data_IF_367714944171
#
_entry.id   IF_367714944171
#
_cell.length_a   1.000
_cell.length_b   1.000
_cell.length_c   1.000
_cell.angle_alpha   90.00
_cell.angle_beta   90.00
_cell.angle_gamma   90.00
#
_symmetry.space_group_name_H-M   'P 1'
#
loop_
_entity.id
_entity.type
_entity.pdbx_description
1 polymer ?
#
# COMPACT_ATOMS: atom_id res chain seq x y z
N UNK A 1 10.49 -33.07 -5.09
CA UNK A 1 9.42 -32.67 -4.34
C UNK A 1 9.73 -31.05 -3.65
N UNK A 2 8.94 -30.17 -4.36
CA UNK A 2 8.46 -28.50 -3.80
C UNK A 2 8.45 -28.80 -2.37
N UNK A 3 8.82 -28.49 -1.35
CA UNK A 3 8.74 -28.00 0.25
C UNK A 3 7.65 -27.77 0.06
N UNK A 4 6.49 -27.53 0.51
CA UNK A 4 5.27 -27.14 0.90
C UNK A 4 5.65 -26.28 1.95
N UNK A 5 5.02 -24.92 1.27
CA UNK A 5 5.59 -23.27 2.62
C UNK A 5 4.73 -23.29 3.53
N UNK A 6 3.28 -23.62 3.92
CA UNK A 6 2.27 -24.09 4.90
C UNK A 6 1.89 -26.00 4.56
N UNK A 7 3.04 -26.56 5.11
CA UNK A 7 2.79 -28.05 5.24
C UNK A 7 2.31 -28.32 7.36
N UNK A 8 1.19 -29.51 6.94
CA UNK A 8 0.66 -29.98 8.54
C UNK A 8 1.50 -30.90 8.98
N UNK A 9 2.30 -31.82 8.24
CA UNK A 9 3.11 -32.46 8.79
C UNK A 9 4.08 -32.43 9.86
N UNK A 10 5.00 -31.23 9.95
CA UNK A 10 5.64 -30.65 10.19
C UNK A 10 5.34 -29.02 10.83
N UNK A 11 5.19 -29.24 12.03
CA UNK A 11 4.78 -27.63 12.48
C UNK A 11 6.07 -26.62 12.47
N UNK A 12 5.75 -25.69 11.45
CA UNK A 12 6.53 -24.35 11.07
C UNK A 12 5.51 -23.26 11.12
N UNK A 13 5.94 -22.51 12.28
CA UNK A 13 4.98 -20.78 12.27
C UNK A 13 5.81 -20.21 11.50
N UNK A 14 4.77 -19.03 10.58
CA UNK A 14 5.35 -18.21 9.48
C UNK A 14 4.86 -17.43 9.55
N UNK A 15 5.09 -15.98 8.97
CA UNK A 15 4.95 -14.41 8.90
C UNK A 15 3.96 -14.23 8.48
N UNK A 16 2.92 -14.97 8.30
CA UNK A 16 1.46 -14.91 7.19
C UNK A 16 0.20 -15.14 8.42
N UNK A 17 -0.80 -14.24 7.70
CA UNK A 17 -2.01 -14.54 7.99
C UNK A 17 -3.36 -15.98 7.53
N UNK A 18 -2.26 -16.81 7.17
CA UNK A 18 -2.83 -18.04 6.38
C UNK A 18 -3.94 -19.07 8.03
N UNK A 19 -4.53 -19.60 7.23
CA UNK A 19 -5.93 -20.50 7.96
C UNK A 19 -4.79 -21.47 8.61
N UNK A 20 -3.94 -22.14 7.59
CA UNK A 20 -3.19 -23.31 7.91
C UNK A 20 -2.08 -22.54 8.99
N UNK A 21 -1.19 -21.24 8.93
CA UNK A 21 -0.72 -21.15 10.07
C UNK A 21 -0.78 -20.73 10.60
N UNK A 22 -2.46 -20.28 11.12
CA UNK A 22 -2.74 -20.17 12.68
C UNK A 22 -3.28 -21.35 13.27
N UNK A 23 -3.45 -22.67 12.57
CA UNK A 23 -3.52 -23.83 12.77
C UNK A 23 -2.13 -24.23 13.22
N UNK A 24 -1.34 -24.25 12.41
CA UNK A 24 -0.02 -25.00 13.03
C UNK A 24 0.22 -23.26 14.32
N UNK A 25 -0.33 -22.28 14.63
CA UNK A 25 0.62 -21.51 15.76
C UNK A 25 -0.69 -22.43 17.11
N UNK A 26 -1.61 -22.86 16.74
CA UNK A 26 -2.57 -23.26 17.83
C UNK A 26 -2.15 -24.49 18.67
N UNK A 27 -1.63 -25.14 17.67
CA UNK A 27 -1.00 -26.63 17.95
C UNK A 27 0.56 -26.92 18.21
N UNK A 28 1.39 -25.52 17.84
CA UNK A 28 2.71 -25.77 18.47
C UNK A 28 2.44 -25.93 20.24
N UNK A 29 3.31 -27.24 20.16
CA UNK A 29 3.63 -27.00 21.89
C UNK A 29 5.35 -27.28 21.98
N UNK A 30 6.02 -26.83 22.96
CA UNK A 30 7.38 -26.98 22.68
C UNK A 30 7.33 -28.29 23.55
N UNK A 31 8.07 -29.58 22.86
CA UNK A 31 8.37 -30.66 23.20
C UNK A 31 9.71 -30.40 24.18
N UNK A 32 10.31 -30.93 25.16
CA UNK A 32 11.46 -30.78 25.65
C UNK A 32 11.61 -32.72 25.78
N UNK A 33 12.60 -32.83 24.48
CA UNK A 33 12.96 -34.24 23.67
C UNK A 33 14.17 -34.42 25.11
N UNK A 34 14.62 -35.88 24.65
CA UNK A 34 16.07 -36.40 25.22
C UNK A 34 16.93 -36.14 24.19
N UNK A 35 17.03 -35.15 23.06
CA UNK A 35 18.14 -34.48 22.58
C UNK A 35 19.26 -33.74 22.38
N UNK A 36 19.96 -34.16 22.14
CA UNK A 36 21.24 -33.58 22.21
C UNK A 36 21.59 -32.12 22.38
N UNK A 37 22.35 -31.46 23.31
CA UNK A 37 22.44 -30.19 22.61
C UNK A 37 22.50 -29.32 21.65
N UNK A 38 23.06 -30.14 20.41
CA UNK A 38 23.26 -29.87 19.43
C UNK A 38 21.89 -30.12 18.45
N UNK A 39 20.97 -31.12 18.67
CA UNK A 39 20.06 -31.28 18.00
C UNK A 39 18.93 -30.20 18.63
N UNK A 40 19.36 -30.01 19.82
CA UNK A 40 18.32 -28.55 20.18
C UNK A 40 18.31 -27.38 19.58
N UNK A 41 19.28 -27.15 19.69
CA UNK A 41 19.99 -25.96 19.05
C UNK A 41 19.24 -25.67 17.08
N UNK A 42 19.62 -26.78 17.19
CA UNK A 42 19.27 -27.22 15.53
C UNK A 42 17.78 -26.94 15.11
N UNK A 43 17.09 -27.76 16.11
CA UNK A 43 15.62 -27.63 16.40
C UNK A 43 15.28 -26.19 16.56
N UNK A 44 15.93 -25.51 17.11
CA UNK A 44 15.57 -24.29 17.88
C UNK A 44 16.23 -23.41 16.83
N UNK A 45 16.77 -23.58 15.59
CA UNK A 45 17.12 -22.41 14.78
C UNK A 45 16.12 -22.97 13.40
N UNK A 46 15.90 -23.76 13.07
CA UNK A 46 14.57 -24.80 11.86
C UNK A 46 13.38 -24.09 12.09
N UNK A 47 13.13 -24.12 13.27
CA UNK A 47 11.55 -23.20 14.01
C UNK A 47 11.64 -21.79 13.88
N UNK A 48 12.83 -21.16 14.75
CA UNK A 48 12.73 -19.70 15.09
C UNK A 48 13.04 -19.43 13.96
N UNK A 49 13.83 -19.76 12.76
CA UNK A 49 13.88 -19.33 11.14
C UNK A 49 12.84 -19.25 10.54
N UNK A 50 11.87 -20.26 10.82
CA UNK A 50 10.86 -20.26 9.92
C UNK A 50 9.73 -18.72 10.33
N UNK A 51 10.29 -18.86 11.08
CA UNK A 51 9.21 -17.07 11.45
C UNK A 51 9.51 -16.39 11.17
N UNK A 52 10.75 -16.37 11.83
CA UNK A 52 11.84 -14.48 11.42
C UNK A 52 12.53 -14.57 10.40
N UNK A 53 12.50 -13.96 9.13
CA UNK A 53 13.27 -13.30 8.12
C UNK A 53 13.22 -14.84 7.32
N UNK A 54 12.17 -15.76 6.97
CA UNK A 54 11.91 -16.52 5.96
C UNK A 54 12.90 -16.44 4.26
N UNK A 55 12.39 -15.43 4.14
CA UNK A 55 12.66 -14.65 2.72
C UNK A 55 14.10 -14.33 2.79
N UNK A 56 15.04 -14.37 3.83
CA UNK A 56 16.49 -13.90 4.17
C UNK A 56 16.92 -15.37 4.01
N UNK A 57 18.27 -15.03 3.29
CA UNK A 57 19.25 -16.42 2.84
C UNK A 57 19.99 -16.48 4.09
N UNK A 58 20.27 -17.37 4.43
CA UNK A 58 21.02 -17.74 5.77
C UNK A 58 22.31 -17.42 5.84
N UNK A 59 23.25 -17.43 4.93
CA UNK A 59 23.96 -16.48 4.68
C UNK A 59 24.30 -15.21 5.24
N UNK A 60 23.37 -14.42 4.93
CA UNK A 60 23.39 -13.01 4.28
C UNK A 60 22.24 -13.19 6.43
N UNK A 61 21.33 -13.90 6.84
CA UNK A 61 21.02 -13.43 8.24
C UNK A 61 22.63 -13.40 9.32
N UNK A 62 23.23 -14.40 8.57
CA UNK A 62 24.12 -14.88 9.94
C UNK A 62 25.48 -13.72 10.18
N UNK A 63 25.10 -13.06 8.70
CA UNK A 63 25.68 -11.38 8.83
C UNK A 63 25.46 -10.27 9.71
N UNK A 64 23.53 -10.19 9.27
CA UNK A 64 23.14 -9.32 10.39
C UNK A 64 23.08 -10.01 11.73
N UNK A 65 23.25 -10.76 12.05
CA UNK A 65 23.08 -11.57 13.41
C UNK A 65 23.75 -10.56 14.05
N UNK A 66 23.16 -9.98 15.56
CA UNK A 66 23.93 -9.15 16.59
C UNK A 66 24.04 -9.84 17.73
N UNK A 67 25.37 -10.29 18.64
CA UNK A 67 25.23 -10.60 19.66
C UNK A 67 24.50 -10.40 20.68
N UNK A 68 24.65 -8.64 20.45
CA UNK A 68 24.49 -7.73 21.39
C UNK A 68 22.93 -7.35 21.25
N UNK A 69 22.43 -7.37 22.52
CA UNK A 69 20.75 -7.45 22.51
C UNK A 69 20.68 -5.90 23.02
N UNK A 70 19.36 -5.13 23.04
CA UNK A 70 19.20 -3.85 22.88
C UNK A 70 18.14 -3.87 24.17
N UNK A 71 18.30 -3.22 25.63
CA UNK A 71 17.46 -3.25 26.94
C UNK A 71 17.63 -1.70 27.10
N UNK A 72 16.02 -1.45 27.86
CA UNK A 72 16.11 -0.45 28.33
C UNK A 72 15.53 -0.72 29.74
N UNK A 73 15.60 0.76 30.85
CA UNK A 73 15.46 0.06 32.02
C UNK A 73 14.68 1.58 32.42
N UNK A 74 13.28 1.02 33.16
CA UNK A 74 12.48 3.01 32.84
C UNK A 74 13.43 2.98 34.56
N UNK A 75 13.34 3.97 34.74
CA UNK A 75 13.82 4.94 36.50
C UNK A 75 12.39 6.11 36.70
N UNK A 76 12.10 5.24 37.87
CA UNK A 76 11.20 6.72 38.27
C UNK A 76 11.81 7.83 38.77
N UNK A 77 11.18 9.10 38.15
CA UNK A 77 11.54 10.32 38.37
C UNK A 77 11.36 10.73 39.63
N UNK A 78 10.31 10.39 40.51
CA UNK A 78 10.10 10.37 41.98
C UNK A 78 11.25 9.92 42.85
N UNK A 79 11.63 9.07 42.77
CA UNK A 79 12.62 7.76 43.53
C UNK A 79 13.99 9.08 43.66
N UNK A 80 14.54 9.09 42.00
CA UNK A 80 15.33 10.05 41.54
C UNK A 80 15.57 11.34 42.29
N UNK A 81 14.33 12.00 42.61
CA UNK A 81 14.54 13.48 43.48
C UNK A 81 14.67 13.06 44.98
N UNK A 82 14.10 12.31 45.37
CA UNK A 82 14.07 11.61 47.07
C UNK A 82 15.49 11.20 47.59
N UNK A 83 16.10 10.42 46.36
CA UNK A 83 16.95 9.83 46.70
C UNK A 83 18.13 9.85 45.15
N UNK A 84 19.14 9.82 46.10
CA UNK A 84 20.60 9.73 45.12
C UNK A 84 21.24 8.52 45.26
N UNK A 85 20.57 7.69 45.73
CA UNK A 85 21.10 6.03 45.57
C UNK A 85 21.86 5.45 46.51
N UNK A 86 22.14 6.56 47.81
CA UNK A 86 23.32 5.80 48.67
C UNK A 86 22.59 4.80 49.67
N UNK A 87 21.64 4.83 49.69
CA UNK A 87 20.79 3.54 50.15
C UNK A 87 20.75 2.42 50.19
N UNK A 88 20.82 2.57 48.28
CA UNK A 88 20.75 1.01 47.95
C UNK A 88 22.31 0.41 48.15
N UNK A 89 23.13 1.13 48.67
CA UNK A 89 24.55 0.64 49.33
C UNK A 89 25.14 0.37 50.76
N UNK A 90 23.70 0.87 51.58
CA UNK A 90 23.38 0.74 53.27
C UNK A 90 24.28 -0.59 53.45
N UNK A 91 24.84 -0.63 54.66
CA UNK A 91 25.43 -1.91 55.25
C UNK A 91 26.25 -2.33 54.57
N UNK A 92 26.68 -3.46 53.94
CA UNK A 92 27.95 -3.42 53.14
C UNK A 92 27.56 -3.66 51.69
N UNK A 93 27.47 -2.59 51.38
CA UNK A 93 27.22 -2.52 49.72
C UNK A 93 25.90 -3.21 48.58
N UNK A 94 25.37 -4.43 49.62
CA UNK A 94 24.33 -5.00 48.83
C UNK A 94 23.25 -4.51 49.22
N UNK A 95 23.01 -3.43 49.94
CA UNK A 95 22.05 -2.38 50.65
C UNK A 95 21.64 -3.54 51.81
N UNK A 96 20.20 -2.96 52.58
CA UNK A 96 20.01 -3.18 54.04
C UNK A 96 19.59 -4.41 54.31
N UNK A 97 20.25 -5.59 55.05
CA UNK A 97 20.06 -6.93 54.95
C UNK A 97 18.25 -6.75 55.35
N UNK A 98 17.62 -7.75 54.81
CA UNK A 98 15.91 -7.62 54.98
C UNK A 98 15.55 -9.42 55.43
N UNK A 99 14.91 -9.19 56.84
CA UNK A 99 14.44 -10.93 57.26
C UNK A 99 14.00 -11.99 56.21
N UNK A 100 14.33 -12.76 56.27
CA UNK A 100 13.82 -14.04 55.62
C UNK A 100 12.52 -14.58 55.63
N UNK A 101 11.89 -14.20 54.43
CA UNK A 101 10.37 -14.82 54.53
C UNK A 101 9.35 -13.31 53.99
N UNK A 102 9.63 -12.17 53.83
CA UNK A 102 9.42 -11.13 53.70
C UNK A 102 9.26 -10.86 51.50
N UNK A 103 8.56 -11.78 50.93
CA UNK A 103 8.41 -12.07 49.78
C UNK A 103 9.36 -10.84 48.46
N UNK A 104 10.13 -11.83 47.93
CA UNK A 104 10.81 -11.41 46.72
C UNK A 104 10.82 -12.22 46.02
N UNK A 105 10.89 -13.56 46.00
CA UNK A 105 11.62 -14.43 44.66
C UNK A 105 10.53 -14.50 43.29
N UNK A 106 9.35 -14.05 44.07
CA UNK A 106 7.89 -14.36 42.51
C UNK A 106 8.00 -12.73 41.96
N UNK A 107 8.60 -12.02 42.27
CA UNK A 107 8.75 -10.81 42.08
C UNK A 107 10.37 -10.28 41.66
N UNK A 108 10.87 -10.82 41.33
CA UNK A 108 12.02 -11.14 40.57
C UNK A 108 11.78 -11.69 39.22
N UNK A 109 10.77 -12.93 38.99
CA UNK A 109 10.71 -13.45 38.02
C UNK A 109 9.63 -12.54 37.06
N UNK A 110 8.86 -11.67 37.62
CA UNK A 110 8.22 -10.77 36.63
C UNK A 110 8.94 -9.64 36.24
N UNK A 111 10.58 -8.97 36.74
CA UNK A 111 10.65 -7.80 36.36
C UNK A 111 12.04 -8.39 35.21
N UNK A 112 12.53 -9.46 35.26
CA UNK A 112 13.38 -10.25 34.58
C UNK A 112 13.03 -9.73 32.91
N UNK A 113 14.23 -9.40 32.04
CA UNK A 113 14.54 -8.79 31.32
C UNK A 113 14.70 -10.07 30.08
N UNK A 114 13.88 -9.90 29.17
CA UNK A 114 13.85 -11.12 28.41
C UNK A 114 14.62 -10.68 27.09
N UNK A 115 16.17 -10.87 27.65
CA UNK A 115 17.10 -10.66 26.54
C UNK A 115 17.32 -11.44 25.38
N UNK A 116 17.14 -12.90 25.56
CA UNK A 116 17.25 -13.80 24.31
C UNK A 116 15.58 -13.78 23.49
N UNK A 117 14.90 -13.23 23.82
CA UNK A 117 13.83 -12.69 22.66
C UNK A 117 14.15 -11.54 21.78
N UNK A 118 14.96 -10.78 21.79
CA UNK A 118 15.70 -10.00 21.45
C UNK A 118 16.48 -10.38 20.39
N UNK A 119 17.05 -11.78 19.90
CA UNK A 119 17.59 -12.37 18.66
C UNK A 119 17.32 -12.12 17.49
N UNK A 120 16.03 -12.02 17.18
CA UNK A 120 15.57 -11.52 15.23
C UNK A 120 15.19 -9.68 15.87
N UNK A 121 15.59 -9.36 16.35
CA UNK A 121 15.78 -7.70 16.30
C UNK A 121 16.28 -6.98 15.13
N UNK A 122 16.76 -7.42 14.91
CA UNK A 122 17.70 -6.78 13.10
C UNK A 122 16.86 -6.97 12.02
N UNK A 123 16.48 -8.01 11.91
CA UNK A 123 14.99 -8.08 11.02
C UNK A 123 14.15 -7.33 10.61
N UNK A 124 13.58 -6.38 12.28
CA UNK A 124 12.60 -5.83 12.37
C UNK A 124 12.62 -4.58 11.84
N UNK A 125 13.76 -4.44 11.80
CA UNK A 125 14.59 -2.95 11.20
C UNK A 125 14.34 -2.76 9.78
N UNK A 126 13.82 -3.92 9.14
CA UNK A 126 13.78 -4.08 7.14
C UNK A 126 12.52 -3.75 6.85
N UNK A 127 12.95 -2.62 6.07
CA UNK A 127 11.32 -2.00 5.23
C UNK A 127 10.46 -3.23 4.74
N UNK A 128 10.38 -4.34 4.68
CA UNK A 128 9.73 -5.65 3.73
C UNK A 128 9.00 -6.07 5.48
N UNK A 129 10.03 -5.92 6.48
CA UNK A 129 9.15 -6.70 7.93
C UNK A 129 8.31 -5.51 8.98
N UNK A 130 8.80 -4.39 8.58
CA UNK A 130 8.01 -3.05 8.98
C UNK A 130 6.79 -2.90 8.64
N UNK A 131 6.66 -2.91 7.24
CA UNK A 131 4.96 -2.78 6.61
C UNK A 131 4.23 -4.47 7.36
N UNK A 132 4.85 -5.39 6.83
CA UNK A 132 3.74 -6.58 8.19
C UNK A 132 3.47 -6.30 9.03
N UNK A 133 4.29 -5.66 10.09
CA UNK A 133 4.11 -5.73 10.99
C UNK A 133 3.24 -4.48 11.60
N UNK A 134 3.08 -3.55 10.44
CA UNK A 134 1.75 -2.34 10.38
C UNK A 134 0.51 -2.80 10.31
N UNK A 135 0.70 -4.32 9.46
CA UNK A 135 -0.72 -4.89 9.65
C UNK A 135 -0.70 -4.25 8.23
N UNK A 136 0.03 -3.60 7.34
CA UNK A 136 -0.30 -3.12 5.96
C UNK A 136 -0.04 -4.55 4.71
N UNK A 137 0.23 -5.35 5.27
CA UNK A 137 0.12 -6.44 4.55
C UNK A 137 -0.11 -8.02 5.38
N UNK A 138 -0.51 -8.96 4.48
CA UNK A 138 -0.71 -10.71 5.16
C UNK A 138 0.56 -11.02 5.47
N UNK A 139 1.72 -11.18 4.61
CA UNK A 139 2.39 -11.69 5.44
C UNK A 139 4.07 -10.71 4.42
N UNK A 140 5.58 -11.17 4.96
CA UNK A 140 6.26 -10.40 5.07
C UNK A 140 6.62 -10.76 3.22
N UNK A 141 6.14 -12.10 2.73
CA UNK A 141 6.55 -11.93 1.07
C UNK A 141 5.60 -10.60 0.43
N UNK A 142 4.54 -10.79 0.91
CA UNK A 142 3.77 -9.69 -0.05
C UNK A 142 4.02 -8.55 0.42
N UNK A 143 4.89 -8.12 1.22
CA UNK A 143 5.10 -6.78 1.50
C UNK A 143 6.61 -6.72 0.93
N UNK A 144 7.17 -7.20 0.84
CA UNK A 144 8.20 -7.84 -0.01
C UNK A 144 8.19 -7.46 -1.19
N UNK A 145 6.73 -7.61 -2.10
CA UNK A 145 6.33 -7.61 -3.57
C UNK A 145 5.60 -6.34 -3.50
N UNK A 146 5.09 -5.54 -2.32
CA UNK A 146 4.61 -4.43 -2.79
C UNK A 146 6.27 -3.17 -2.31
N UNK A 147 7.16 -3.77 -1.96
CA UNK A 147 8.54 -2.45 -2.33
C UNK A 147 9.01 -2.80 -3.24
N UNK A 148 8.99 -4.50 -3.71
CA UNK A 148 9.54 -4.66 -5.19
C UNK A 148 8.96 -3.95 -6.03
N UNK A 149 7.30 -3.67 -6.20
CA UNK A 149 6.80 -3.31 -7.27
C UNK A 149 6.66 -1.77 -7.17
N UNK A 150 7.58 -1.10 -6.10
CA UNK A 150 7.13 0.11 -5.91
C UNK A 150 6.08 1.25 -5.77
N UNK A 151 5.53 -0.10 -5.15
CA UNK A 151 4.26 0.68 -3.67
C UNK A 151 4.60 1.42 -2.89
N UNK A 152 5.97 1.61 -2.66
CA UNK A 152 5.75 2.15 -1.08
C UNK A 152 7.10 3.41 -1.06
N UNK A 153 6.59 4.43 -0.83
CA UNK A 153 7.23 5.06 -0.68
C UNK A 153 7.91 5.57 1.03
N UNK A 154 8.87 5.85 1.30
CA UNK A 154 10.20 6.07 2.83
C UNK A 154 10.39 7.57 2.15
N UNK A 155 9.70 8.28 3.56
CA UNK A 155 10.33 9.77 3.60
C UNK A 155 9.68 10.81 2.45
N UNK A 156 8.44 10.15 1.13
CA UNK A 156 7.96 10.71 0.06
C UNK A 156 9.08 10.36 -1.32
N UNK A 157 10.26 9.51 -0.79
CA UNK A 157 10.80 8.40 -1.97
C UNK A 157 10.30 7.67 -2.38
N UNK A 158 10.54 6.89 -3.67
CA UNK A 158 9.54 5.52 -3.62
C UNK A 158 11.08 4.71 -3.60
N UNK A 159 10.63 3.95 -2.92
CA UNK A 159 11.92 2.82 -2.47
C UNK A 159 11.61 1.25 -2.88
N UNK A 160 12.28 1.01 -3.98
CA UNK A 160 12.12 -0.17 -4.48
C UNK A 160 12.90 -1.37 -3.80
N UNK A 161 13.63 -0.98 -2.85
CA UNK A 161 14.97 -2.39 -2.05
C UNK A 161 13.94 -2.69 -1.00
N UNK A 162 13.62 -4.12 -0.80
CA UNK A 162 12.74 -4.37 0.57
C UNK A 162 13.94 -4.92 2.03
N UNK A 163 15.35 -4.87 1.52
CA UNK A 163 16.32 -4.92 2.20
C UNK A 163 16.77 -3.11 2.74
N UNK A 164 16.30 -2.30 2.76
CA UNK A 164 16.07 -1.16 3.18
C UNK A 164 15.96 -1.32 4.79
N UNK A 165 17.08 -0.90 5.80
CA UNK A 165 17.11 -0.11 6.67
C UNK A 165 16.45 0.92 7.48
N UNK A 166 15.23 0.74 8.34
CA UNK A 166 14.86 1.92 8.75
C UNK A 166 15.66 2.45 9.98
N UNK A 167 15.88 4.00 9.43
CA UNK A 167 16.15 4.54 10.74
C UNK A 167 15.02 4.86 11.45
N UNK A 168 15.23 5.56 12.87
CA UNK A 168 14.43 6.05 13.70
C UNK A 168 14.03 7.36 13.10
N UNK A 169 12.68 7.34 12.84
CA UNK A 169 12.00 9.18 12.23
C UNK A 169 11.60 8.25 10.96
N UNK A 170 11.91 7.27 10.29
CA UNK A 170 11.93 7.16 8.92
C UNK A 170 10.12 6.74 8.98
N UNK A 171 9.39 7.55 7.95
CA UNK A 171 8.18 7.45 7.53
C UNK A 171 8.25 6.68 6.53
N UNK A 172 6.89 5.21 6.60
CA UNK A 172 6.57 4.83 5.37
C UNK A 172 5.54 4.83 4.77
N UNK A 173 5.17 4.66 3.73
CA UNK A 173 3.94 4.70 2.84
C UNK A 173 3.38 3.75 1.87
N UNK A 174 2.62 3.11 2.58
CA UNK A 174 2.29 2.56 0.99
C UNK A 174 0.76 2.71 0.41
N UNK A 175 0.63 2.35 -0.63
CA UNK A 175 -0.71 2.32 -1.65
C UNK A 175 -1.68 1.56 -1.51
N UNK A 176 -2.68 2.54 -1.27
CA UNK A 176 -4.18 1.97 -0.28
C UNK A 176 -4.88 0.80 -0.75
N UNK A 177 -4.54 1.21 -2.17
CA UNK A 177 -4.99 -0.18 -2.84
C UNK A 177 -4.94 -1.82 -2.70
N UNK A 178 -3.89 -1.43 -2.32
CA UNK A 178 -2.90 -2.94 -1.91
C UNK A 178 -2.90 -3.26 -0.85
N UNK A 179 -3.05 -2.56 0.55
CA UNK A 179 -3.22 -2.50 1.80
C UNK A 179 -4.40 -2.95 1.48
N UNK A 180 -5.80 -2.52 0.99
CA UNK A 180 -6.80 -3.05 1.35
C UNK A 180 -7.07 -4.39 0.44
N UNK A 181 -6.35 -4.22 -0.36
CA UNK A 181 -6.42 -6.10 -1.17
C UNK A 181 -5.62 -7.13 -0.20
N UNK A 182 -4.50 -5.79 0.31
CA UNK A 182 -3.42 -7.54 1.74
C UNK A 182 -4.84 -7.88 2.67
N UNK A 183 -5.01 -6.89 3.18
CA UNK A 183 -6.60 -7.08 4.25
C UNK A 183 -7.41 -7.68 4.07
N UNK A 184 -8.08 -7.12 2.92
CA UNK A 184 -9.55 -7.72 2.44
C UNK A 184 -9.37 -8.94 2.62
N UNK A 185 -10.76 -9.30 2.77
CA UNK A 185 -11.29 -11.02 2.20
C UNK A 185 -11.42 -11.06 0.76
N UNK A 186 -11.24 -12.02 0.19
CA UNK A 186 -10.60 -12.26 -1.32
C UNK A 186 -12.21 -12.30 -1.55
N UNK A 187 -11.94 -11.60 -3.28
CA UNK A 187 -13.10 -11.90 -3.59
C UNK A 187 -14.42 -12.95 -4.11
N UNK A 188 -15.23 -12.88 -3.96
CA UNK A 188 -16.04 -14.17 -4.13
C UNK A 188 -16.49 -14.89 -6.12
N UNK A 189 -16.38 -15.91 -5.84
CA UNK A 189 -16.79 -16.56 -7.68
C UNK A 189 -17.34 -15.77 -8.38
N UNK A 190 -18.53 -14.77 -7.70
CA UNK A 190 -19.31 -14.41 -8.68
C UNK A 190 -18.98 -12.82 -9.15
N UNK A 191 -18.43 -12.61 -7.75
CA UNK A 191 -17.97 -10.93 -8.23
C UNK A 191 -16.29 -10.60 -9.32
N UNK A 192 -15.65 -12.39 -9.50
CA UNK A 192 -14.36 -12.47 -9.83
C UNK A 192 -15.20 -12.59 -11.66
N UNK A 193 -16.20 -13.50 -11.77
CA UNK A 193 -17.13 -13.68 -13.18
C UNK A 193 -17.66 -12.38 -13.36
N UNK A 194 -18.33 -11.58 -12.32
CA UNK A 194 -18.73 -10.05 -13.29
C UNK A 194 -17.89 -9.14 -14.01
N UNK A 195 -16.77 -9.18 -12.47
CA UNK A 195 -15.82 -8.11 -13.19
C UNK A 195 -15.00 -8.45 -13.99
N UNK A 196 -14.90 -9.70 -14.46
CA UNK A 196 -13.74 -10.40 -15.23
C UNK A 196 -13.79 -9.33 -16.86
N UNK A 197 -14.78 -9.30 -17.09
CA UNK A 197 -14.75 -8.58 -18.24
C UNK A 197 -14.61 -6.94 -18.25
N UNK A 198 -14.92 -6.39 -17.37
CA UNK A 198 -14.41 -4.73 -17.23
C UNK A 198 -12.72 -5.01 -16.84
N UNK A 199 -12.02 -5.87 -15.82
CA UNK A 199 -10.77 -5.72 -15.73
C UNK A 199 -9.90 -6.17 -16.66
N UNK A 200 -10.04 -7.01 -17.66
CA UNK A 200 -9.59 -6.81 -18.90
C UNK A 200 -9.54 -6.36 -19.91
N UNK A 201 -11.01 -5.12 -19.71
CA UNK A 201 -10.97 -3.79 -20.85
C UNK A 201 -9.80 -2.64 -19.94
N UNK A 202 -9.91 -2.78 -18.77
CA UNK A 202 -9.29 -1.98 -17.85
C UNK A 202 -7.75 -2.35 -17.93
N UNK A 203 -7.19 -3.61 -18.15
CA UNK A 203 -5.74 -3.27 -18.09
C UNK A 203 -5.55 -3.06 -19.67
N UNK A 204 -6.35 -3.85 -20.80
CA UNK A 204 -6.14 -3.10 -22.15
C UNK A 204 -5.77 -2.18 -22.21
N UNK A 205 -6.90 -1.11 -21.73
CA UNK A 205 -7.00 0.72 -21.58
C UNK A 205 -5.59 0.64 -20.16
N UNK A 206 -5.06 0.33 -19.48
CA UNK A 206 -3.84 1.16 -18.87
C UNK A 206 -2.72 0.47 -19.52
N UNK A 207 -2.37 -0.73 -20.43
CA UNK A 207 -1.56 -1.35 -21.26
C UNK A 207 -0.91 0.00 -22.45
N UNK A 208 -2.27 0.22 -22.76
CA UNK A 208 -2.55 1.40 -24.44
C UNK A 208 -1.48 2.61 -23.33
N UNK A 209 -2.53 2.96 -22.46
CA UNK A 209 -1.55 4.46 -22.01
C UNK A 209 -0.42 4.16 -21.22
N UNK A 210 -0.25 2.91 -20.66
CA UNK A 210 1.49 2.99 -20.32
C UNK A 210 1.76 3.14 -22.06
N UNK A 211 1.94 2.25 -22.70
CA UNK A 211 2.10 2.35 -24.30
C UNK A 211 2.86 3.87 -24.81
N UNK A 212 1.51 4.39 -24.49
CA UNK A 212 1.65 5.72 -24.83
C UNK A 212 2.23 6.48 -24.46
N UNK A 213 2.71 6.33 -23.28
CA UNK A 213 3.26 7.26 -22.47
C UNK A 213 5.18 6.74 -22.82
N UNK A 214 5.04 5.73 -22.78
CA UNK A 214 6.46 5.41 -23.23
C UNK A 214 6.75 5.83 -24.81
N UNK A 215 5.98 5.53 -25.96
CA UNK A 215 6.18 6.07 -26.98
C UNK A 215 6.60 7.72 -26.88
N UNK A 216 5.69 7.98 -26.08
CA UNK A 216 5.79 9.86 -25.32
C UNK A 216 7.31 10.11 -25.21
N UNK A 217 7.71 9.47 -24.06
CA UNK A 217 8.71 9.28 -23.20
C UNK A 217 9.83 9.13 -24.17
N UNK A 218 10.05 8.47 -25.49
CA UNK A 218 11.22 7.98 -26.56
C UNK A 218 11.16 9.14 -27.28
N UNK A 219 9.78 9.72 -28.11
CA UNK A 219 9.54 10.92 -28.85
C UNK A 219 10.48 12.03 -28.02
N UNK A 220 10.28 12.27 -26.53
CA UNK A 220 10.83 13.19 -25.83
C UNK A 220 12.41 12.90 -25.85
N UNK A 221 12.99 12.18 -25.76
CA UNK A 221 13.91 11.84 -25.69
C UNK A 221 14.78 11.73 -26.96
N UNK A 222 14.58 11.44 -27.47
CA UNK A 222 14.50 11.64 -30.00
C UNK A 222 14.90 13.21 -29.46
N UNK A 223 14.04 13.59 -29.29
CA UNK A 223 14.20 15.64 -29.15
C UNK A 223 14.80 16.23 -28.92
N UNK A 224 15.08 15.22 -27.36
CA UNK A 224 16.10 16.12 -26.64
C UNK A 224 18.13 15.78 -27.46
N UNK A 225 18.13 14.14 -27.49
CA UNK A 225 19.20 14.14 -28.36
C UNK A 225 19.89 14.65 -29.32
N UNK A 226 18.44 14.79 -30.27
CA UNK A 226 18.41 15.94 -31.37
C UNK A 226 19.05 17.60 -31.29
N UNK A 227 18.65 17.89 -29.99
CA UNK A 227 19.14 19.23 -29.60
C UNK A 227 20.34 19.29 -28.83
N UNK A 228 21.09 18.64 -28.42
CA UNK A 228 22.54 18.15 -27.92
C UNK A 228 23.33 18.09 -29.18
N UNK A 229 23.02 17.16 -30.41
CA UNK A 229 23.82 17.19 -31.52
C UNK A 229 23.85 18.26 -32.33
N UNK A 230 22.92 19.25 -32.38
CA UNK A 230 23.13 20.28 -33.21
C UNK A 230 23.44 21.61 -32.43
N UNK A 231 24.79 22.30 -32.73
CA UNK A 231 25.37 23.28 -32.15
C UNK A 231 25.43 24.03 -33.88
N UNK A 232 24.63 24.91 -34.02
CA UNK A 232 24.35 26.52 -34.23
C UNK A 232 22.74 27.05 -34.12
N UNK A 233 22.30 28.15 -33.06
CA UNK A 233 21.38 28.83 -33.26
C UNK A 233 21.00 29.17 -34.69
N UNK A 234 20.24 28.81 -34.98
CA UNK A 234 18.86 29.11 -35.94
C UNK A 234 17.76 28.72 -35.13
N UNK A 235 17.26 30.41 -34.92
CA UNK A 235 16.11 30.34 -34.81
C UNK A 235 14.53 30.10 -35.55
N UNK A 236 14.09 28.61 -35.32
CA UNK A 236 13.12 28.01 -35.97
C UNK A 236 11.83 29.14 -36.43
N UNK A 237 12.18 29.79 -37.67
CA UNK A 237 10.90 30.71 -38.55
C UNK A 237 10.69 30.00 -38.66
N UNK A 238 9.01 29.54 -38.07
CA UNK A 238 8.14 29.07 -37.96
C UNK A 238 7.25 29.59 -39.06
N UNK A 239 7.21 28.65 -40.46
CA UNK A 239 7.04 28.15 -42.01
C UNK A 239 5.12 28.75 -41.58
N UNK A 240 4.38 29.62 -42.75
CA UNK A 240 3.24 29.85 -42.22
C UNK A 240 2.29 27.84 -42.73
N UNK A 241 3.14 27.12 -43.48
CA UNK A 241 2.48 25.85 -43.24
C UNK A 241 2.31 25.00 -42.18
N UNK A 242 3.31 25.76 -41.02
CA UNK A 242 3.17 25.12 -40.03
C UNK A 242 1.91 25.15 -39.14
N UNK A 243 2.03 26.75 -38.89
CA UNK A 243 0.82 26.73 -38.20
C UNK A 243 -0.24 26.28 -38.31
N UNK A 244 -0.86 26.52 -39.74
CA UNK A 244 -1.83 26.05 -40.44
C UNK A 244 -2.41 23.98 -40.20
N UNK A 245 -1.42 23.64 -40.07
CA UNK A 245 -0.97 22.19 -39.98
C UNK A 245 -1.52 21.99 -38.45
N UNK A 246 -1.33 22.57 -37.57
CA UNK A 246 -1.45 22.43 -36.15
C UNK A 246 -2.49 22.73 -35.59
N UNK A 247 -3.29 24.03 -36.36
CA UNK A 247 -4.54 24.34 -36.07
C UNK A 247 -5.47 23.01 -36.60
N UNK A 248 -5.51 22.64 -37.16
CA UNK A 248 -6.16 21.32 -38.70
C UNK A 248 -6.39 20.03 -37.59
N UNK A 249 -5.15 20.37 -36.96
CA UNK A 249 -4.72 18.88 -36.06
C UNK A 249 -5.69 19.16 -34.59
N UNK A 250 -5.30 19.98 -34.04
CA UNK A 250 -6.36 20.91 -32.97
C UNK A 250 -8.01 20.68 -33.48
N UNK A 251 -8.09 20.93 -34.38
CA UNK A 251 -9.67 21.21 -34.82
C UNK A 251 -10.29 19.58 -35.22
N UNK A 252 -9.19 18.62 -35.29
CA UNK A 252 -9.12 17.25 -35.94
C UNK A 252 -9.70 16.18 -34.41
N UNK A 253 -8.91 16.88 -33.63
CA UNK A 253 -9.15 16.44 -31.99
C UNK A 253 -10.44 17.05 -31.52
N UNK A 254 -10.57 17.90 -31.73
CA UNK A 254 -12.00 18.69 -31.46
C UNK A 254 -13.28 17.63 -31.93
N UNK A 255 -13.46 18.00 -33.06
CA UNK A 255 -14.24 17.14 -33.70
C UNK A 255 -14.54 15.32 -33.49
N UNK A 256 -13.27 14.85 -33.18
CA UNK A 256 -13.24 13.15 -32.45
C UNK A 256 -14.09 13.55 -31.11
N UNK A 257 -13.54 14.33 -30.53
CA UNK A 257 -14.18 14.57 -29.01
C UNK A 257 -15.86 14.76 -28.92
N UNK A 258 -16.47 15.48 -29.60
CA UNK A 258 -17.25 15.79 -30.37
C UNK A 258 -18.12 14.75 -30.50
N UNK A 259 -17.23 13.67 -31.43
CA UNK A 259 -18.02 12.64 -31.90
C UNK A 259 -17.95 11.33 -30.90
N UNK A 260 -17.14 11.38 -29.56
CA UNK A 260 -17.05 10.61 -28.61
C UNK A 260 -18.35 10.84 -27.53
N UNK A 261 -18.56 11.82 -27.39
CA UNK A 261 -19.46 12.58 -26.67
C UNK A 261 -20.81 12.17 -27.66
N UNK A 262 -21.41 12.26 -28.77
CA UNK A 262 -22.58 12.02 -29.33
C UNK A 262 -22.34 10.31 -29.18
N UNK A 263 -21.69 9.28 -28.94
CA UNK A 263 -21.82 8.07 -28.90
C UNK A 263 -22.12 7.90 -27.73
N UNK A 264 -21.54 8.18 -26.44
CA UNK A 264 -21.64 8.10 -24.91
C UNK A 264 -23.15 8.34 -24.82
N UNK A 265 -23.63 9.98 -24.95
CA UNK A 265 -25.11 10.17 -25.57
C UNK A 265 -25.55 8.88 -25.98
N UNK A 266 -25.59 8.17 -26.90
CA UNK A 266 -26.32 6.94 -27.63
C UNK A 266 -26.38 5.78 -26.76
N UNK A 267 -25.16 5.47 -26.34
CA UNK A 267 -25.02 4.48 -25.22
C UNK A 267 -25.69 4.71 -23.67
N UNK A 268 -25.85 5.71 -23.23
CA UNK A 268 -25.81 5.88 -22.22
C UNK A 268 -27.43 4.95 -22.11
N UNK A 269 -27.45 3.56 -20.92
CA UNK A 269 -28.63 3.40 -20.39
C UNK A 269 -29.51 3.87 -19.44
N UNK A 270 -28.67 4.69 -18.81
CA UNK A 270 -29.65 5.02 -17.99
C UNK A 270 -30.58 6.94 -18.13
N UNK A 271 -30.27 7.28 -19.09
CA UNK A 271 -30.78 8.54 -19.73
C UNK A 271 -31.49 8.41 -21.27
N UNK A 272 -31.44 7.34 -21.62
CA UNK A 272 -31.79 6.90 -23.12
C UNK A 272 -32.55 7.87 -23.74
N UNK A 273 -31.79 8.16 -25.16
CA UNK A 273 -32.42 9.80 -25.67
C UNK A 273 -33.83 9.24 -26.45
N UNK A 274 -34.55 10.26 -26.42
CA UNK A 274 -36.19 9.79 -28.10
C UNK A 274 -35.74 9.86 -29.25
N UNK A 275 -36.64 8.72 -29.88
CA UNK A 275 -36.66 8.01 -30.91
C UNK A 275 -36.21 9.39 -31.53
N UNK A 276 -36.14 10.58 -32.06
CA UNK A 276 -36.24 11.67 -32.61
C UNK A 276 -35.03 11.99 -32.02
N UNK A 277 -34.44 11.94 -31.53
CA UNK A 277 -32.84 11.96 -30.69
C UNK A 277 -31.90 11.14 -30.92
N UNK A 278 -32.55 10.22 -30.97
CA UNK A 278 -31.50 9.09 -31.46
C UNK A 278 -31.39 9.43 -32.99
N UNK A 279 -32.27 9.64 -33.69
CA UNK A 279 -32.08 10.00 -35.67
C UNK A 279 -31.58 11.21 -35.33
N UNK A 280 -31.55 12.02 -34.97
CA UNK A 280 -30.88 13.49 -35.11
C UNK A 280 -28.61 13.34 -34.71
N UNK A 281 -28.84 12.29 -33.46
CA UNK A 281 -27.48 11.56 -33.20
C UNK A 281 -26.76 10.87 -34.22
N UNK A 282 -27.54 10.40 -34.80
CA UNK A 282 -27.13 9.44 -35.94
C UNK A 282 -26.79 10.01 -37.05
N UNK A 283 -27.16 11.10 -37.18
CA UNK A 283 -27.30 12.25 -38.59
C UNK A 283 -26.29 12.86 -38.18
N UNK A 284 -26.45 13.80 -36.90
CA UNK A 284 -25.12 14.65 -36.43
C UNK A 284 -24.00 13.54 -36.47
N UNK A 285 -23.12 12.52 -36.04
CA UNK A 285 -22.35 11.57 -36.47
C UNK A 285 -21.88 11.37 -37.74
N UNK A 286 -23.06 11.32 -38.72
CA UNK A 286 -22.29 10.85 -40.28
C UNK A 286 -21.96 12.31 -40.97
N UNK A 287 -22.33 13.32 -40.29
CA UNK A 287 -22.22 14.55 -40.64
C UNK A 287 -20.63 15.04 -40.07
N UNK A 288 -19.84 14.65 -38.72
CA UNK A 288 -18.83 14.65 -38.29
C UNK A 288 -17.59 13.94 -38.99
N UNK A 289 -18.53 12.86 -39.17
CA UNK A 289 -17.67 11.72 -40.12
C UNK A 289 -17.42 12.37 -41.75
N UNK A 290 -18.88 12.53 -42.34
CA UNK A 290 -17.98 13.38 -43.38
C UNK A 290 -17.29 14.90 -43.56
N UNK A 291 -17.17 15.68 -42.45
CA UNK A 291 -16.32 16.41 -41.94
C UNK A 291 -14.69 16.22 -41.60
N UNK A 292 -14.84 15.07 -40.60
CA UNK A 292 -13.59 14.62 -40.86
C UNK A 292 -12.70 13.88 -41.82
N UNK A 293 -13.53 13.52 -42.77
CA UNK A 293 -12.66 12.83 -44.21
C UNK A 293 -12.48 13.66 -45.45
N UNK A 294 -12.82 15.50 -45.36
CA UNK A 294 -13.16 16.23 -45.76
C UNK A 294 -11.90 17.27 -44.95
N UNK A 295 -11.38 16.65 -44.03
CA UNK A 295 -10.41 17.92 -43.37
C UNK A 295 -9.51 18.77 -43.77
N UNK A 296 -8.95 17.90 -45.07
CA UNK A 296 -7.76 18.46 -45.48
C UNK A 296 -7.73 19.40 -46.46
N UNK A 297 -9.67 19.38 -46.87
CA UNK A 297 -9.52 20.20 -47.91
C UNK A 297 -10.47 21.79 -47.73
N UNK A 298 -10.56 21.62 -46.66
CA UNK A 298 -12.04 22.57 -45.98
C UNK A 298 -10.72 23.82 -45.24
N UNK A 299 -11.09 25.04 -45.19
CA UNK A 299 -10.06 26.33 -44.36
C UNK A 299 -10.34 26.10 -43.09
N UNK A 300 -9.26 26.30 -42.52
CA UNK A 300 -9.41 26.58 -40.89
C UNK A 300 -11.15 27.32 -40.16
N UNK A 301 -11.37 28.52 -41.16
CA UNK A 301 -11.73 29.52 -40.66
C UNK A 301 -13.46 28.45 -40.64
N UNK A 302 -13.54 27.60 -42.23
CA UNK A 302 -14.84 26.95 -42.69
C UNK A 302 -15.17 25.54 -41.50
N UNK A 303 -14.09 25.04 -41.00
CA UNK A 303 -14.01 24.24 -39.87
C UNK A 303 -14.62 25.04 -38.55
N UNK A 304 -13.86 25.67 -38.55
CA UNK A 304 -14.22 26.47 -37.22
C UNK A 304 -16.20 26.67 -36.82
N UNK A 305 -16.33 27.36 -37.72
CA UNK A 305 -17.80 27.92 -38.08
C UNK A 305 -18.85 26.19 -38.38
N UNK A 306 -18.24 25.18 -38.99
CA UNK A 306 -18.92 23.98 -38.74
C UNK A 306 -19.18 23.43 -37.42
N UNK A 307 -17.92 23.65 -36.51
CA UNK A 307 -17.82 22.88 -35.64
C UNK A 307 -18.75 23.81 -34.33
N UNK A 308 -18.77 24.89 -34.49
CA UNK A 308 -19.87 25.60 -33.87
C UNK A 308 -21.27 25.34 -33.93
N UNK A 309 -21.43 24.84 -35.33
CA UNK A 309 -22.86 24.53 -35.90
C UNK A 309 -23.14 22.82 -35.37
N UNK A 310 -22.10 22.49 -35.31
CA UNK A 310 -22.50 20.99 -34.06
C UNK A 310 -22.57 20.61 -32.92
N UNK A 311 -21.42 21.94 -32.35
CA UNK A 311 -21.82 22.16 -30.41
C UNK A 311 -22.83 22.83 -30.75
N UNK A 312 -23.42 23.75 -31.26
CA UNK A 312 -24.85 24.50 -31.49
C UNK A 312 -25.78 23.04 -31.39
N UNK A 313 -25.90 22.16 -32.62
CA UNK A 313 -26.70 21.52 -32.38
C UNK A 313 -26.72 20.38 -31.32
N UNK A 314 -25.68 20.31 -30.80
CA UNK A 314 -25.35 19.11 -29.09
C UNK A 314 -26.19 20.03 -28.52
N UNK A 315 -25.73 21.29 -28.51
CA UNK A 315 -26.42 22.18 -27.04
C UNK A 315 -27.49 22.41 -26.80
N UNK A 316 -28.38 22.82 -28.32
CA UNK A 316 -29.78 23.07 -28.91
C UNK A 316 -30.64 21.52 -28.58
N UNK A 317 -30.00 20.43 -28.03
CA UNK A 317 -30.67 19.25 -27.78
C UNK A 317 -30.83 18.71 -26.67
N UNK A 318 -30.58 19.76 -25.25
CA UNK A 318 -30.72 20.01 -24.04
C UNK A 318 -31.81 20.90 -24.29
N UNK A 319 -33.39 20.56 -23.43
CA UNK A 319 -34.48 21.65 -23.05
C UNK A 319 -33.58 22.94 -22.32
N UNK A 320 -33.31 23.92 -22.43
CA UNK A 320 -32.29 24.60 -21.78
C UNK A 320 -33.46 26.19 -21.81
N UNK A 321 -35.26 25.58 -22.16
CA UNK A 321 -35.97 26.75 -21.47
C UNK A 321 -36.55 26.71 -20.07
N UNK A 322 -36.08 25.69 -19.63
CA UNK A 322 -36.72 25.43 -18.49
C UNK A 322 -35.61 25.87 -17.17
N UNK A 323 -34.61 26.20 -17.40
CA UNK A 323 -33.29 26.23 -16.64
C UNK A 323 -32.79 27.88 -16.74
N UNK A 324 -33.50 28.64 -17.72
CA UNK A 324 -32.88 30.05 -18.21
C UNK A 324 -33.83 30.81 -16.97
N UNK A 325 -34.79 30.27 -16.53
CA UNK A 325 -35.51 31.47 -15.47
C UNK A 325 -35.35 31.41 -13.75
N UNK A 326 -34.39 31.06 -13.88
CA UNK A 326 -33.91 31.09 -12.41
C UNK A 326 -32.27 30.87 -12.38
N UNK A 327 -31.30 32.45 -12.54
CA UNK A 327 -30.51 32.74 -12.13
C UNK A 327 -30.45 32.72 -10.56
N UNK A 328 -29.99 31.99 -9.84
CA UNK A 328 -29.72 32.97 -8.51
C UNK A 328 -28.02 33.23 -8.77
N UNK A 329 -27.84 34.28 -8.00
CA UNK A 329 -26.75 35.30 -8.43
C UNK A 329 -25.45 34.28 -7.52
N UNK A 330 -24.23 34.78 -7.90
CA UNK A 330 -23.53 33.86 -7.30
C UNK A 330 -22.88 33.20 -5.48
N UNK A 331 -24.17 32.27 -5.15
CA UNK A 331 -23.85 31.57 -4.09
C UNK A 331 -22.46 30.68 -4.17
N UNK A 332 -21.81 30.96 -3.14
CA UNK A 332 -20.05 29.86 -2.90
C UNK A 332 -21.09 28.68 -2.65
N UNK A 333 -20.61 27.59 -3.30
CA UNK A 333 -20.84 26.42 -3.57
C UNK A 333 -21.14 25.77 -2.36
N UNK A 334 -20.81 26.22 -1.10
CA UNK A 334 -20.91 25.49 0.63
C UNK A 334 -22.65 25.70 0.50
N UNK A 335 -22.91 26.93 0.35
CA UNK A 335 -24.90 27.28 0.74
C UNK A 335 -25.75 26.80 -0.42
N UNK A 336 -25.24 25.96 -1.33
CA UNK A 336 -26.55 25.19 -2.57
C UNK A 336 -27.19 24.66 -1.35
N UNK A 337 -28.96 24.71 -1.49
CA UNK A 337 -29.72 23.67 -0.70
C UNK A 337 -29.47 22.23 -1.01
N UNK A 338 -29.17 22.08 -2.49
CA UNK A 338 -28.81 20.55 -2.65
C UNK A 338 -27.27 20.12 -2.47
N UNK A 339 -26.12 21.15 -2.05
CA UNK A 339 -25.15 20.76 -1.74
C UNK A 339 -25.26 19.90 -0.67
N UNK A 340 -26.04 20.09 0.34
CA UNK A 340 -25.89 19.42 1.83
C UNK A 340 -26.44 18.25 2.08
N UNK A 341 -27.50 17.71 0.87
CA UNK A 341 -28.38 16.46 0.61
C UNK A 341 -27.04 15.88 0.13
N UNK A 342 -26.47 16.38 -1.64
CA UNK A 342 -25.46 15.13 -2.13
C UNK A 342 -24.36 14.72 -1.39
N UNK A 343 -24.05 15.82 -0.05
CA UNK A 343 -22.85 15.74 1.13
C UNK A 343 -23.51 14.71 1.98
N UNK A 344 -24.48 14.51 2.48
CA UNK A 344 -25.19 13.75 3.46
C UNK A 344 -25.19 12.22 2.60
N UNK A 345 -25.89 11.62 1.48
CA UNK A 345 -26.08 11.22 0.73
C UNK A 345 -24.37 10.07 0.32
N UNK A 346 -23.57 11.29 -0.22
CA UNK A 346 -22.35 10.81 -0.37
C UNK A 346 -21.55 10.29 0.85
N UNK A 347 -21.68 10.90 1.89
CA UNK A 347 -21.28 10.11 3.26
C UNK A 347 -22.37 8.69 3.56
N UNK A 348 -23.37 8.80 3.38
CA UNK A 348 -24.08 7.52 3.49
C UNK A 348 -23.47 6.51 2.46
N UNK A 349 -23.54 7.02 1.14
CA UNK A 349 -22.85 5.95 0.52
C UNK A 349 -21.02 5.42 0.75
N UNK A 350 -20.48 6.50 1.20
CA UNK A 350 -19.22 5.97 1.87
C UNK A 350 -19.55 5.35 2.72
N UNK A 351 -20.39 5.40 4.06
CA UNK A 351 -20.69 4.28 5.01
C UNK A 351 -21.07 3.15 4.42
N UNK A 352 -21.65 3.22 3.84
CA UNK A 352 -22.68 1.88 2.91
C UNK A 352 -21.37 1.46 2.34
N UNK A 353 -20.21 1.56 1.50
CA UNK A 353 -19.68 1.06 1.04
C UNK A 353 -19.52 0.33 -0.33
N UNK A 354 -20.52 0.75 -1.18
CA UNK A 354 -20.81 0.37 -2.81
C UNK A 354 -19.97 -0.97 -3.24
N UNK A 355 -20.79 -1.64 -4.23
CA UNK A 355 -20.36 -2.67 -4.60
C UNK A 355 -19.25 -2.20 -6.36
N UNK A 356 -17.86 -2.22 -6.07
CA UNK A 356 -17.35 -1.67 -7.18
C UNK A 356 -16.42 -3.09 -8.06
N UNK A 357 -17.01 -3.33 -8.91
CA UNK A 357 -16.30 -4.51 -9.65
C UNK A 357 -14.99 -4.25 -9.95
N UNK A 358 -14.69 -3.01 -10.42
CA UNK A 358 -13.26 -2.65 -10.65
C UNK A 358 -12.24 -2.50 -9.96
N UNK A 359 -12.01 -2.55 -8.57
CA UNK A 359 -11.22 -2.58 -7.47
C UNK A 359 -10.78 -4.05 -7.11
N UNK A 360 -9.51 -4.32 -7.06
CA UNK A 360 -8.68 -5.48 -6.61
C UNK A 360 -9.47 -6.17 -5.70
N UNK A 361 -9.72 -5.98 -4.53
CA UNK A 361 -10.80 -6.84 -3.38
C UNK A 361 -11.85 -6.53 -3.31
N UNK A 362 -12.54 -7.88 -2.20
CA UNK A 362 -14.14 -7.76 -2.51
C UNK A 362 -14.58 -6.68 -1.93
N UNK A 363 -15.62 -5.83 -2.95
CA UNK A 363 -16.23 -4.62 -1.97
C UNK A 363 -17.88 -4.69 -1.81
N UNK A 364 -18.21 -4.77 -0.90
CA UNK A 364 -17.87 -3.94 0.45
C UNK A 364 -16.71 -4.49 1.10
N UNK A 365 -15.76 -3.67 1.72
CA UNK A 365 -14.67 -4.13 1.80
C UNK A 365 -14.80 -4.38 3.64
N UNK A 366 -14.44 -6.08 3.40
CA UNK A 366 -14.59 -6.42 4.64
C UNK A 366 -12.64 -6.97 4.93
N UNK A 367 -12.28 -7.36 6.47
CA UNK A 367 -11.15 -7.68 7.01
C UNK A 367 -10.95 -9.33 6.79
N UNK A 368 -9.86 -9.66 6.44
CA UNK A 368 -9.71 -10.78 6.11
C UNK A 368 -9.67 -12.20 6.87
N UNK A 369 -10.40 -13.18 6.48
CA UNK A 369 -10.71 -14.11 7.45
C UNK A 369 -9.80 -14.35 8.14
N UNK A 370 -9.95 -14.73 9.42
CA UNK A 370 -8.67 -14.90 10.82
C UNK A 370 -7.13 -13.65 11.11
N UNK A 371 -7.53 -12.71 10.49
CA UNK A 371 -7.14 -11.23 10.85
C UNK A 371 -6.48 -11.29 12.14
N UNK A 372 -7.53 -11.51 12.80
CA UNK A 372 -8.08 -11.01 14.01
C UNK A 372 -6.76 -11.83 15.29
N UNK A 373 -6.34 -12.58 15.02
CA UNK A 373 -5.01 -13.85 15.84
C UNK A 373 -4.24 -12.75 15.63
N UNK A 374 -4.21 -12.04 14.26
CA UNK A 374 -2.56 -11.45 13.73
C UNK A 374 -2.39 -9.90 14.14
N UNK A 375 -3.88 -9.16 14.70
CA UNK A 375 -3.32 -8.35 14.53
C UNK A 375 -3.50 -7.37 15.98
N UNK A 376 -2.07 -7.76 15.73
CA UNK A 376 -0.98 -6.56 16.99
C UNK A 376 0.19 -5.61 15.80
N UNK A 377 0.20 -4.30 16.69
CA UNK A 377 0.99 -3.15 16.28
C UNK A 377 2.14 -3.41 17.49
N UNK A 378 3.86 -3.50 16.81
CA UNK A 378 4.50 -3.59 18.08
C UNK A 378 5.10 -1.70 18.27
N UNK A 379 5.23 -1.90 19.64
CA UNK A 379 5.28 -0.57 20.01
C UNK A 379 6.43 0.48 19.80
N UNK A 380 7.49 -0.07 18.64
CA UNK A 380 8.54 0.69 17.49
C UNK A 380 7.92 1.09 16.58
N UNK A 381 6.42 1.20 16.01
CA UNK A 381 5.83 1.67 14.85
C UNK A 381 4.52 2.41 15.27
N UNK A 382 4.63 3.73 15.30
CA UNK A 382 3.53 4.26 15.17
C UNK A 382 2.87 4.18 13.94
N UNK A 383 1.13 4.15 13.67
CA UNK A 383 0.59 3.66 12.07
C UNK A 383 -0.42 4.41 11.89
N UNK A 384 -0.81 4.95 11.21
CA UNK A 384 -1.85 5.82 10.67
C UNK A 384 -2.66 4.85 9.80
N UNK A 385 -3.72 4.07 10.26
CA UNK A 385 -4.07 3.72 9.26
C UNK A 385 -5.39 3.57 8.14
N UNK A 386 -5.84 5.25 8.11
CA UNK A 386 -6.21 6.20 7.17
C UNK A 386 -5.59 6.32 5.61
N UNK A 387 -4.47 6.78 6.34
CA UNK A 387 -3.04 6.85 5.22
C UNK A 387 -2.34 5.89 4.33
N UNK A 388 -2.74 4.53 5.74
CA UNK A 388 -1.71 3.39 5.32
C UNK A 388 -0.47 3.97 5.03
N UNK A 389 0.18 4.91 6.05
CA UNK A 389 1.44 5.28 6.67
C UNK A 389 1.55 4.90 8.22
N UNK A 390 2.95 4.95 8.55
CA UNK A 390 3.68 4.27 9.64
C UNK A 390 4.82 5.21 9.61
N UNK A 391 5.11 5.12 11.00
CA UNK A 391 6.13 6.04 11.61
C UNK A 391 7.29 5.09 12.34
N UNK A 392 8.79 4.80 11.92
CA UNK A 392 9.92 4.23 12.29
C UNK A 392 10.07 4.80 13.76
N UNK A 393 9.85 4.81 15.01
CA UNK A 393 10.46 5.62 16.11
C UNK A 393 11.61 5.08 16.58
N UNK A 394 11.35 3.90 16.78
CA UNK A 394 12.81 3.30 17.91
C UNK A 394 13.31 1.96 16.87
N UNK A 395 14.46 0.85 17.12
CA UNK A 395 14.72 -0.04 17.66
C UNK A 395 14.05 -0.88 18.55
N UNK A 396 13.82 -2.27 17.82
CA UNK A 396 13.08 -2.83 19.41
C UNK A 396 13.64 -2.79 20.96
N UNK A 397 13.35 -3.10 21.39
CA UNK A 397 14.34 -2.89 22.75
C UNK A 397 13.76 -4.04 23.90
N UNK A 398 14.29 -4.82 24.25
CA UNK A 398 13.87 -5.32 25.58
C UNK A 398 13.92 -4.75 26.64
N UNK A 399 12.91 -4.70 27.34
CA UNK A 399 12.00 -4.40 29.13
C UNK A 399 11.87 -5.18 29.90
N UNK A 400 11.93 -5.05 31.42
CA UNK A 400 11.08 -5.75 32.32
C UNK A 400 10.10 -6.55 31.89
N UNK A 401 10.13 -7.87 31.90
CA UNK A 401 8.88 -8.04 31.56
C UNK A 401 8.42 -8.67 29.91
N UNK A 402 9.02 -7.29 29.13
CA UNK A 402 8.38 -7.48 28.07
C UNK A 402 9.64 -7.15 26.96
N UNK A 403 9.59 -8.13 25.86
CA UNK A 403 10.08 -7.92 24.69
C UNK A 403 9.37 -7.22 23.64
N UNK A 404 10.14 -6.20 22.55
CA UNK A 404 8.95 -5.71 21.91
C UNK A 404 9.11 -6.54 20.08
N UNK A 405 10.40 -7.54 20.17
CA UNK A 405 10.25 -8.39 19.16
C UNK A 405 9.76 -9.09 19.17
N UNK A 406 8.19 -8.96 18.18
CA UNK A 406 7.55 -10.10 18.13
C UNK A 406 7.25 -11.38 17.60
N UNK A 407 7.72 -12.67 18.93
CA UNK A 407 8.02 -13.87 18.36
C UNK A 407 6.72 -14.94 19.15
N UNK A 408 6.47 -15.72 18.34
CA UNK A 408 5.60 -17.22 18.75
C UNK A 408 6.29 -17.60 19.89
N UNK A 409 7.72 -17.96 20.22
CA UNK A 409 8.28 -18.89 21.05
C UNK A 409 8.61 -18.61 22.20
N UNK A 410 8.65 -19.36 22.95
CA UNK A 410 9.50 -19.21 24.60
C UNK A 410 11.24 -18.39 24.46
N UNK A 411 11.52 -17.90 25.83
CA UNK A 411 12.83 -17.54 26.00
C UNK A 411 13.91 -18.46 26.01
N UNK A 412 13.51 -19.60 26.13
CA UNK A 412 14.40 -20.96 26.04
C UNK A 412 14.95 -21.53 24.94
N UNK A 413 13.68 -21.43 24.07
CA UNK A 413 14.05 -21.71 22.47
C UNK A 413 14.82 -21.00 21.52
N UNK A 414 14.21 -19.66 21.87
CA UNK A 414 15.44 -18.72 21.49
C UNK A 414 16.74 -18.28 22.05
N UNK A 415 17.18 -18.63 23.36
CA UNK A 415 18.25 -19.26 24.04
C UNK A 415 19.33 -20.01 23.39
N UNK A 416 18.71 -21.13 23.10
CA UNK A 416 19.80 -22.02 22.12
C UNK A 416 19.07 -21.90 20.25
N UNK A 417 18.56 -20.62 19.80
CA UNK A 417 18.72 -20.36 18.53
C UNK A 417 19.91 -19.09 18.85
N UNK A 418 20.19 -18.70 19.56
CA UNK A 418 20.75 -17.73 20.11
C UNK A 418 22.44 -18.40 20.21
N UNK A 419 22.65 -19.37 20.59
CA UNK A 419 23.42 -19.93 21.06
C UNK A 419 24.37 -20.35 19.59
N UNK A 420 23.25 -21.10 18.77
CA UNK A 420 23.59 -21.57 17.22
C UNK A 420 24.15 -20.64 16.35
N UNK A 421 23.93 -19.67 16.80
CA UNK A 421 24.38 -18.26 16.32
C UNK A 421 25.86 -17.38 16.37
N UNK A 422 26.17 -17.35 17.74
CA UNK A 422 27.05 -17.36 18.44
C UNK A 422 28.17 -18.11 17.66
N UNK A 423 28.21 -19.34 17.24
CA UNK A 423 29.39 -19.87 17.23
C UNK A 423 29.19 -20.60 15.59
N UNK A 424 27.67 -20.26 14.86
CA UNK A 424 27.53 -21.17 13.78
C UNK A 424 27.31 -22.64 13.89
N UNK A 425 27.19 -23.31 14.92
CA UNK A 425 27.57 -25.21 15.43
C UNK A 425 26.29 -25.09 16.46
#
# INVERSE_FOLDING_TARGET
MRSRFHQLKKVKIRQTWNKINLYNLSRYKPRPEGNTFFQQKWKAKSLSRAYHGEQIREGQWTRMFRPRAKAVIPMDYKYLAEHDGSELAAGRGSGLERPKGTGSAAQFNRNQIPYMSMVYAPIERRLDTAIFRALFASSTRQARQFVVHGKVKVNGKKMPYPGYLLNPGDMFQVDIDRVLFATGAPKTADQIKSGRGLRRSLRAMNDQKAKNAAAKKEKEAAAAVAREEGGETTTPKETPESKEKDEKDRLRMEFRTLQEHADVLLTDSKNSPSGKRKIALRKLKREIRATLSQLNRKSVADLTSILNSYTTKLAKSEDLETLAAGAPAVINAEEAPDYQQKLKLAIQRAKENPIDESKPYMTPWQPRPYMSAFAFIPRYLEVNQKICSAVYLRHPVARPGLSEVPSPFSMELLQLAHNWYLRRR
#
